data_IF_429091651787
#
_entry.id   IF_429091651787
#
_cell.length_a   1.000
_cell.length_b   1.000
_cell.length_c   1.000
_cell.angle_alpha   90.00
_cell.angle_beta   90.00
_cell.angle_gamma   90.00
#
_symmetry.space_group_name_H-M   'P 1'
#
loop_
_entity.id
_entity.type
_entity.pdbx_description
1 polymer ?
#
# COMPACT_ATOMS: atom_id res chain seq x y z
N UNK A 1 32.33 -24.60 -8.31
CA UNK A 1 31.09 -24.26 -7.73
C UNK A 1 30.36 -25.02 -7.39
N UNK A 2 29.73 -25.97 -5.68
CA UNK A 2 28.82 -26.78 -5.67
C UNK A 2 27.38 -26.01 -6.02
N UNK A 3 26.47 -26.26 -7.00
CA UNK A 3 25.44 -25.76 -7.29
C UNK A 3 24.31 -25.69 -6.06
N UNK A 4 24.45 -26.65 -4.74
CA UNK A 4 24.31 -26.23 -3.44
C UNK A 4 23.82 -24.60 -2.92
N UNK A 5 25.13 -24.15 -3.30
CA UNK A 5 25.30 -22.81 -2.80
C UNK A 5 24.69 -21.42 -3.65
N UNK A 6 24.22 -21.63 -4.74
CA UNK A 6 23.61 -20.77 -5.57
C UNK A 6 22.08 -20.99 -5.05
N UNK A 7 22.02 -22.25 -4.77
CA UNK A 7 20.07 -22.52 -4.52
C UNK A 7 19.90 -22.00 -2.89
N UNK A 8 21.10 -21.99 -2.29
CA UNK A 8 20.81 -21.21 -0.58
C UNK A 8 20.69 -20.01 -0.78
N UNK A 9 21.50 -19.25 -2.09
CA UNK A 9 22.00 -17.94 -2.17
C UNK A 9 20.70 -17.22 -2.70
N UNK A 10 19.66 -18.07 -3.50
CA UNK A 10 18.61 -17.72 -4.22
C UNK A 10 17.31 -17.92 -2.55
N UNK A 11 17.44 -18.79 -2.27
CA UNK A 11 16.51 -18.95 -1.30
C UNK A 11 16.58 -17.51 -0.16
N UNK A 12 17.73 -17.81 0.64
CA UNK A 12 17.76 -16.66 1.31
C UNK A 12 17.64 -15.30 0.40
N UNK A 13 18.25 -14.89 -0.83
CA UNK A 13 17.69 -13.83 -1.16
C UNK A 13 16.12 -13.57 -1.59
N UNK A 14 15.43 -14.44 -1.61
CA UNK A 14 14.06 -14.59 -1.78
C UNK A 14 13.09 -13.74 -0.77
N UNK A 15 13.62 -14.73 0.77
CA UNK A 15 13.42 -14.80 1.74
C UNK A 15 13.55 -13.09 1.99
N UNK A 16 14.68 -12.50 2.07
CA UNK A 16 15.03 -11.29 2.32
C UNK A 16 13.90 -10.43 1.66
N UNK A 17 13.93 -10.64 0.38
CA UNK A 17 13.26 -9.55 -0.56
C UNK A 17 11.76 -9.66 -0.41
N UNK A 18 10.82 -10.48 0.32
CA UNK A 18 10.22 -10.87 0.51
C UNK A 18 9.58 -9.84 1.65
N UNK A 19 10.57 -10.31 3.04
CA UNK A 19 10.26 -9.90 4.15
C UNK A 19 10.60 -8.38 3.98
N UNK A 20 11.19 -7.43 3.17
CA UNK A 20 11.13 -6.34 2.72
C UNK A 20 10.10 -5.77 2.34
N UNK A 21 9.62 -6.30 1.18
CA UNK A 21 8.70 -5.98 0.68
C UNK A 21 7.69 -6.05 1.15
N UNK A 22 6.94 -6.71 2.11
CA UNK A 22 5.78 -6.79 3.08
C UNK A 22 6.25 -5.87 4.24
N UNK A 23 7.26 -5.57 4.68
CA UNK A 23 7.55 -4.28 5.65
C UNK A 23 6.80 -3.07 4.96
N UNK A 24 7.47 -2.59 3.47
CA UNK A 24 7.33 -1.37 2.85
C UNK A 24 6.33 -1.61 2.10
N UNK A 25 5.36 -2.51 1.74
CA UNK A 25 3.91 -2.96 0.94
C UNK A 25 2.84 -1.48 1.56
N UNK A 26 2.46 -1.22 0.89
CA UNK A 26 1.20 -0.06 1.51
C UNK A 26 0.37 -0.71 2.09
N UNK A 27 -0.83 0.04 2.85
CA UNK A 27 -2.02 -0.84 3.24
C UNK A 27 -2.98 -0.90 1.92
N UNK A 28 -4.29 -1.89 2.22
CA UNK A 28 -4.83 -2.39 1.81
C UNK A 28 -6.19 -1.02 0.96
N UNK A 29 -5.84 -0.71 -0.29
CA UNK A 29 -6.92 0.85 -0.44
C UNK A 29 -7.89 0.77 -0.14
N UNK A 30 -8.98 -0.37 0.29
CA UNK A 30 -10.25 -0.40 1.01
C UNK A 30 -10.19 0.07 2.49
N UNK A 31 -9.17 -0.20 3.17
CA UNK A 31 -8.94 -0.04 4.48
C UNK A 31 -8.73 1.58 4.79
N UNK A 32 -7.63 1.95 3.49
CA UNK A 32 -7.26 2.90 3.97
C UNK A 32 -8.90 4.08 3.23
N UNK A 33 -9.27 4.11 2.34
CA UNK A 33 -10.68 4.30 1.91
C UNK A 33 -11.84 4.63 3.12
N UNK A 34 -11.67 3.38 4.05
CA UNK A 34 -12.66 3.49 5.22
C UNK A 34 -12.12 4.10 6.42
N UNK A 35 -10.41 3.95 6.52
CA UNK A 35 -10.09 5.73 7.35
C UNK A 35 -10.01 6.65 7.01
N UNK A 36 -10.13 7.03 5.77
CA UNK A 36 -10.82 8.36 5.67
C UNK A 36 -11.93 8.30 5.49
N UNK A 37 -13.10 7.59 5.30
CA UNK A 37 -14.30 7.79 5.36
C UNK A 37 -15.02 8.14 7.45
N UNK A 38 -14.14 7.08 8.12
CA UNK A 38 -14.13 7.20 9.63
C UNK A 38 -14.04 9.17 10.01
N UNK A 39 -12.41 9.18 9.58
CA UNK A 39 -11.60 10.81 9.79
C UNK A 39 -12.76 11.81 9.31
N UNK A 40 -13.17 11.95 8.22
CA UNK A 40 -14.10 12.91 7.39
C UNK A 40 -15.28 12.79 8.80
N UNK A 41 -15.94 11.70 8.55
CA UNK A 41 -17.01 11.55 9.88
C UNK A 41 -16.65 12.39 10.87
N UNK A 42 -15.46 11.66 11.83
CA UNK A 42 -15.39 12.66 13.33
C UNK A 42 -15.16 14.51 13.38
N UNK A 43 -14.75 14.49 11.75
CA UNK A 43 -14.77 16.21 12.10
C UNK A 43 -16.16 16.65 11.35
N UNK A 44 -17.40 15.78 10.93
CA UNK A 44 -18.55 16.54 10.97
C UNK A 44 -18.90 16.44 9.44
N UNK A 45 -18.06 16.03 8.28
CA UNK A 45 -17.66 15.66 7.12
C UNK A 45 -18.43 14.57 6.85
N UNK A 46 -19.86 14.49 6.12
CA UNK A 46 -21.00 13.74 5.16
C UNK A 46 -20.90 13.77 3.67
N UNK A 47 -19.32 12.87 3.00
CA UNK A 47 -19.24 12.77 2.21
C UNK A 47 -20.39 11.75 1.45
N UNK A 48 -20.43 11.86 -0.24
CA UNK A 48 -21.01 10.93 -0.78
C UNK A 48 -19.86 9.98 -1.55
N UNK A 49 -20.49 8.58 -1.98
CA UNK A 49 -19.61 7.99 -1.91
C UNK A 49 -18.57 8.13 -3.57
N UNK A 50 -19.62 9.09 -4.53
CA UNK A 50 -18.92 9.03 -5.47
C UNK A 50 -17.56 10.32 -5.18
N UNK A 51 -17.93 11.69 -4.44
CA UNK A 51 -17.03 12.40 -3.83
C UNK A 51 -15.92 11.86 -3.19
N UNK A 52 -16.42 10.65 -2.59
CA UNK A 52 -15.09 10.02 -2.01
C UNK A 52 -13.79 9.28 -3.18
N UNK A 53 -14.74 9.18 -4.16
CA UNK A 53 -14.10 8.62 -5.35
C UNK A 53 -13.05 9.40 -5.46
N UNK A 54 -13.86 10.22 -6.12
CA UNK A 54 -12.75 11.36 -6.53
C UNK A 54 -11.67 12.26 -6.03
N UNK A 55 -11.93 12.34 -4.78
CA UNK A 55 -11.15 12.46 -3.80
C UNK A 55 -9.66 11.79 -3.51
N UNK A 56 -9.65 10.27 -4.04
CA UNK A 56 -8.97 9.17 -3.51
C UNK A 56 -7.91 9.46 -4.92
N UNK A 57 -8.65 9.74 -6.77
CA UNK A 57 -8.15 9.58 -7.16
C UNK A 57 -7.62 11.17 -7.72
N UNK A 58 -7.56 11.94 -6.69
CA UNK A 58 -6.58 13.29 -6.86
C UNK A 58 -5.58 12.90 -6.20
N UNK A 59 -5.51 12.41 -4.72
CA UNK A 59 -4.86 12.32 -4.00
C UNK A 59 -4.02 11.20 -4.63
N UNK A 60 -4.13 10.15 -5.37
CA UNK A 60 -3.26 9.33 -6.27
C UNK A 60 -2.58 10.35 -7.14
N UNK A 61 -3.13 10.97 -8.50
CA UNK A 61 -2.88 11.78 -8.88
C UNK A 61 -1.69 13.06 -8.43
N UNK A 62 -1.97 13.39 -7.48
CA UNK A 62 -0.78 14.30 -7.03
C UNK A 62 0.35 13.65 -6.28
N UNK A 63 0.41 12.47 -5.83
CA UNK A 63 1.39 11.65 -5.23
C UNK A 63 2.59 10.97 -6.27
N UNK A 64 1.88 11.16 -7.64
CA UNK A 64 2.41 10.78 -9.45
C UNK A 64 3.10 11.26 -9.21
N UNK A 65 2.40 12.63 -9.26
CA UNK A 65 3.11 14.35 -9.65
C UNK A 65 4.45 14.49 -8.89
N UNK A 66 4.65 13.46 -8.04
CA UNK A 66 5.95 14.36 -6.97
C UNK A 66 7.01 13.36 -6.83
#
# INVERSE_FOLDING_TARGET
MKPLHVIMAVVGGAIAGATVGLLLAPEKGEDTRDLIVEYLKKKGIKLRRNKMEELADEIADELEKK
#
